data_IF_652125245579
#
_entry.id   IF_652125245579
#
_cell.length_a   1.000
_cell.length_b   1.000
_cell.length_c   1.000
_cell.angle_alpha   90.00
_cell.angle_beta   90.00
_cell.angle_gamma   90.00
#
_symmetry.space_group_name_H-M   'P 1'
#
loop_
_entity.id
_entity.type
_entity.pdbx_description
1 polymer ?
#
# COMPACT_ATOMS: atom_id res chain seq x y z
N UNK A 1 5.23 16.17 12.14
CA UNK A 1 4.95 16.24 11.04
C UNK A 1 3.99 15.31 10.41
N UNK A 2 2.58 16.51 10.58
CA UNK A 2 1.38 15.73 9.56
C UNK A 2 1.16 15.26 8.29
N UNK A 3 1.46 14.32 7.89
CA UNK A 3 1.18 13.58 6.66
C UNK A 3 0.60 14.44 5.56
N UNK A 4 0.83 14.93 4.41
CA UNK A 4 -0.01 15.46 3.45
C UNK A 4 -1.43 14.61 3.42
N UNK A 5 -1.61 13.22 3.52
CA UNK A 5 -2.71 13.02 3.15
C UNK A 5 -3.66 12.80 4.15
N UNK A 6 -3.37 13.09 5.78
CA UNK A 6 -4.35 13.50 6.87
C UNK A 6 -5.44 14.64 6.53
N UNK A 7 -6.69 13.59 6.11
CA UNK A 7 -8.07 14.16 5.41
C UNK A 7 -8.94 14.79 6.64
N UNK A 8 -8.02 15.37 8.11
CA UNK A 8 -8.97 15.87 8.89
C UNK A 8 -9.14 14.94 10.45
N UNK A 9 -9.57 13.37 10.05
CA UNK A 9 -9.91 12.85 10.84
C UNK A 9 -9.03 12.78 12.35
N UNK A 10 -7.58 12.74 12.08
CA UNK A 10 -6.41 13.14 13.09
C UNK A 10 -5.33 13.98 12.75
N UNK A 11 -6.23 14.89 12.52
CA UNK A 11 -4.86 16.46 11.85
C UNK A 11 -3.80 16.50 12.39
N UNK A 12 -3.73 16.49 14.01
CA UNK A 12 -2.87 17.09 14.83
C UNK A 12 -1.94 15.37 15.37
N UNK A 13 -2.29 14.51 14.59
CA UNK A 13 -1.73 13.17 15.17
C UNK A 13 -0.45 12.94 14.64
N UNK A 14 0.50 12.63 14.89
CA UNK A 14 2.19 12.23 14.12
C UNK A 14 2.19 11.03 15.62
N UNK A 15 2.05 9.71 14.75
CA UNK A 15 2.72 8.58 15.19
C UNK A 15 4.13 8.43 15.67
N UNK A 16 5.27 9.18 14.80
CA UNK A 16 6.79 9.41 15.47
C UNK A 16 6.86 10.03 16.86
N UNK A 17 5.88 10.93 17.01
CA UNK A 17 5.97 11.41 18.56
C UNK A 17 5.96 10.56 19.36
N UNK A 18 5.80 9.32 18.90
CA UNK A 18 5.78 7.83 20.11
C UNK A 18 7.68 7.06 19.95
N UNK A 19 8.30 7.48 18.88
CA UNK A 19 9.78 6.99 18.46
C UNK A 19 10.26 6.41 19.65
N UNK A 20 10.55 7.49 20.83
CA UNK A 20 11.32 6.65 22.13
C UNK A 20 10.91 5.90 22.87
N UNK A 21 9.63 5.37 22.75
CA UNK A 21 8.85 4.61 23.21
C UNK A 21 9.17 3.16 22.70
N UNK A 22 9.77 3.09 21.93
CA UNK A 22 9.83 1.90 20.98
C UNK A 22 11.00 1.23 21.14
N UNK A 23 11.45 -0.06 21.05
CA UNK A 23 13.15 -0.40 21.27
C UNK A 23 13.88 -0.10 20.06
N UNK A 24 15.07 -0.19 20.24
CA UNK A 24 16.10 0.07 18.98
C UNK A 24 16.01 -0.27 17.45
N UNK A 25 15.64 -1.42 17.62
CA UNK A 25 15.72 -2.58 16.29
C UNK A 25 13.69 -1.72 15.45
N UNK A 26 12.85 -1.70 16.72
CA UNK A 26 11.59 -1.52 15.78
C UNK A 26 11.62 0.08 15.43
N UNK A 27 12.47 1.00 15.80
CA UNK A 27 12.75 2.06 16.01
C UNK A 27 13.19 2.44 14.71
N UNK A 28 14.40 1.75 14.23
CA UNK A 28 15.30 1.57 13.09
C UNK A 28 14.83 1.61 11.57
N UNK A 29 13.83 0.46 12.17
CA UNK A 29 13.12 0.29 10.90
C UNK A 29 11.87 0.75 10.51
N UNK A 30 11.30 1.23 11.62
CA UNK A 30 10.13 2.33 11.23
C UNK A 30 10.45 3.79 10.91
N UNK A 31 11.88 4.28 10.77
CA UNK A 31 12.60 5.80 10.66
C UNK A 31 13.05 5.49 9.45
N UNK A 32 13.24 4.22 9.04
CA UNK A 32 13.94 3.61 8.18
C UNK A 32 13.08 3.85 6.77
N UNK A 33 11.80 3.34 6.81
CA UNK A 33 10.64 3.45 5.64
C UNK A 33 10.18 4.99 5.81
N UNK A 34 10.63 5.59 6.36
CA UNK A 34 10.46 7.62 6.13
C UNK A 34 11.86 7.81 5.44
N UNK A 35 12.94 7.84 5.73
CA UNK A 35 14.08 8.52 5.31
C UNK A 35 14.35 7.78 4.00
N UNK A 36 14.42 6.48 3.57
CA UNK A 36 14.65 5.52 2.72
C UNK A 36 13.49 5.12 1.63
N UNK A 37 13.62 5.30 0.51
CA UNK A 37 13.18 4.75 -0.94
C UNK A 37 13.53 3.60 -1.64
N UNK A 38 13.44 2.50 -1.48
CA UNK A 38 13.87 1.67 -2.09
C UNK A 38 14.19 2.18 -3.87
N UNK A 39 15.51 2.02 -4.56
CA UNK A 39 15.63 1.78 -5.61
C UNK A 39 14.61 0.76 -6.54
N UNK A 40 13.79 1.49 -7.80
CA UNK A 40 13.22 0.44 -8.44
C UNK A 40 15.02 -0.76 -9.58
N UNK A 41 13.92 -2.07 -9.16
CA UNK A 41 15.38 -2.86 -9.64
C UNK A 41 14.41 -4.01 -10.81
N UNK A 42 13.02 -4.22 -10.53
CA UNK A 42 12.13 -5.01 -10.87
C UNK A 42 11.74 -4.23 -12.12
N UNK A 43 10.50 -3.18 -11.98
CA UNK A 43 10.31 -2.81 -13.18
C UNK A 43 10.92 -2.05 -13.84
N UNK A 44 10.44 -1.98 -15.55
CA UNK A 44 10.86 -1.25 -16.56
C UNK A 44 10.55 0.46 -16.23
N UNK A 45 10.74 1.28 -16.81
CA UNK A 45 10.35 2.89 -16.64
C UNK A 45 8.77 2.66 -17.01
N UNK A 46 8.46 2.31 -18.29
CA UNK A 46 6.76 1.86 -18.41
C UNK A 46 6.25 1.41 -17.74
N UNK A 47 6.78 0.15 -17.53
CA UNK A 47 5.62 -0.67 -15.97
C UNK A 47 5.57 0.78 -14.80
N UNK A 48 6.73 1.10 -14.64
CA UNK A 48 6.55 2.05 -13.00
C UNK A 48 5.71 3.31 -13.53
N UNK A 49 5.91 4.02 -14.89
CA UNK A 49 4.83 5.02 -15.45
C UNK A 49 3.63 4.71 -14.81
N UNK A 50 3.17 3.49 -15.66
CA UNK A 50 1.62 2.81 -15.45
C UNK A 50 1.20 2.54 -13.49
N UNK A 51 2.36 1.53 -13.30
CA UNK A 51 2.23 1.37 -11.73
C UNK A 51 1.88 2.53 -10.67
N UNK A 52 2.61 3.63 -10.88
CA UNK A 52 2.71 4.27 -9.78
C UNK A 52 1.34 5.20 -9.57
N UNK A 53 0.73 5.90 -11.09
CA UNK A 53 -0.42 6.06 -11.35
C UNK A 53 -1.81 5.25 -10.61
N UNK A 54 -1.57 3.42 -11.08
CA UNK A 54 -2.56 2.77 -10.15
C UNK A 54 -1.89 2.49 -8.60
N UNK A 55 -1.00 2.75 -8.31
CA UNK A 55 -0.87 2.44 -6.64
C UNK A 55 -1.35 3.90 -6.33
N UNK A 56 -1.35 4.85 -6.58
CA UNK A 56 -1.88 5.82 -5.98
C UNK A 56 -3.18 6.33 -6.47
N UNK A 57 -3.85 5.71 -7.51
CA UNK A 57 -5.32 5.72 -7.00
C UNK A 57 -5.72 4.68 -6.35
N UNK A 58 -5.28 3.60 -5.98
CA UNK A 58 -5.19 2.84 -5.09
C UNK A 58 -6.04 3.10 -3.83
N UNK A 59 -4.56 3.82 -3.54
CA UNK A 59 -4.13 4.56 -1.72
C UNK A 59 -5.07 5.59 -1.48
N UNK A 60 -5.36 6.13 -3.17
CA UNK A 60 -6.24 7.63 -2.75
C UNK A 60 -5.08 8.89 -2.71
N UNK A 61 -4.02 8.74 -2.93
CA UNK A 61 -2.86 9.77 -2.83
C UNK A 61 -2.75 10.74 -3.99
N UNK A 62 -3.68 11.78 -3.57
CA UNK A 62 -3.79 12.82 -4.50
C UNK A 62 -2.89 13.77 -4.44
N UNK A 63 -2.15 14.34 -2.89
CA UNK A 63 -0.75 14.98 -2.94
C UNK A 63 0.53 14.53 -2.83
N UNK A 64 1.01 15.90 -2.41
CA UNK A 64 2.23 15.30 -2.13
C UNK A 64 2.96 16.04 -0.75
N UNK A 65 3.90 15.20 0.33
CA UNK A 65 4.63 14.01 -0.72
C UNK A 65 3.72 12.65 -0.48
N UNK A 66 4.13 11.50 -0.59
CA UNK A 66 3.42 10.60 -1.20
C UNK A 66 4.08 9.14 -0.30
N UNK A 67 3.19 8.06 -0.08
CA UNK A 67 4.09 7.10 0.51
C UNK A 67 4.57 6.64 -1.06
N UNK A 68 5.65 6.11 -1.03
CA UNK A 68 6.69 5.10 -2.40
C UNK A 68 5.80 3.84 -2.51
N UNK A 69 4.50 3.58 -2.24
CA UNK A 69 3.72 2.65 -2.78
C UNK A 69 4.45 1.92 -3.77
N UNK A 70 4.66 1.90 -4.96
CA UNK A 70 5.43 1.19 -5.88
C UNK A 70 6.71 0.52 -5.67
N UNK A 71 7.40 1.69 -4.76
CA UNK A 71 8.67 1.20 -4.96
C UNK A 71 9.14 0.19 -3.86
N UNK A 72 8.14 0.02 -2.58
CA UNK A 72 8.44 -1.13 -1.68
C UNK A 72 7.75 -2.28 -2.82
N UNK A 73 6.92 -2.31 -3.55
CA UNK A 73 5.99 -3.36 -4.16
C UNK A 73 7.45 -3.74 -5.51
N UNK A 74 8.07 -2.95 -5.91
CA UNK A 74 9.52 -3.64 -6.42
C UNK A 74 10.23 -4.23 -5.68
N UNK A 75 10.97 -3.77 -4.75
CA UNK A 75 11.52 -4.18 -3.64
C UNK A 75 10.79 -5.56 -3.61
N UNK A 76 10.10 -6.16 -3.03
CA UNK A 76 9.40 -6.95 -2.28
C UNK A 76 9.39 -7.83 -3.54
N UNK A 77 9.24 -7.56 -5.07
CA UNK A 77 9.01 -8.72 -6.02
C UNK A 77 10.31 -9.10 -6.66
N UNK A 78 11.50 -7.70 -6.64
CA UNK A 78 12.59 -8.50 -7.03
C UNK A 78 13.31 -9.27 -5.75
N UNK A 79 13.10 -8.89 -4.37
CA UNK A 79 13.58 -9.94 -3.40
C UNK A 79 12.76 -11.60 -3.38
N UNK A 80 11.93 -11.23 -4.41
CA UNK A 80 10.78 -13.12 -4.42
C UNK A 80 10.35 -12.88 -2.49
N UNK A 81 10.56 -12.24 -2.39
CA UNK A 81 9.82 -11.55 -0.46
C UNK A 81 8.10 -12.22 -0.78
N UNK A 82 7.62 -13.37 -1.18
CA UNK A 82 6.57 -13.57 -1.05
C UNK A 82 5.72 -13.92 0.32
N UNK A 83 4.28 -14.01 0.72
CA UNK A 83 3.78 -14.33 1.73
C UNK A 83 3.65 -15.63 2.03
N UNK A 84 4.05 -16.86 0.74
CA UNK A 84 3.93 -17.87 0.64
C UNK A 84 2.87 -18.70 0.19
N UNK A 85 2.01 -17.79 0.26
CA UNK A 85 0.34 -18.09 -0.63
C UNK A 85 0.02 -17.52 -2.05
N UNK A 86 -0.32 -18.41 -3.27
CA UNK A 86 -0.44 -18.30 -4.21
C UNK A 86 -1.69 -19.08 -4.54
N UNK A 87 -2.77 -18.14 -5.51
CA UNK A 87 -3.92 -19.11 -6.24
C UNK A 87 -3.12 -20.14 -7.18
N UNK A 88 -3.76 -21.57 -7.01
CA UNK A 88 -3.43 -22.17 -7.98
C UNK A 88 -3.20 -22.11 -9.39
N UNK A 89 -4.74 -21.11 -10.17
CA UNK A 89 -4.58 -20.71 -11.47
C UNK A 89 -3.66 -19.36 -11.56
N UNK A 90 -3.13 -18.92 -10.74
CA UNK A 90 -2.26 -17.87 -11.21
C UNK A 90 -0.75 -17.88 -11.69
N UNK A 91 -0.26 -17.60 -12.33
CA UNK A 91 1.32 -17.75 -12.65
C UNK A 91 2.36 -16.97 -11.31
N UNK A 92 3.53 -16.76 -10.88
CA UNK A 92 4.25 -16.11 -9.74
C UNK A 92 3.58 -14.37 -10.00
N UNK A 93 3.73 -13.84 -8.30
CA UNK A 93 3.17 -12.71 -8.06
C UNK A 93 4.01 -11.66 -9.36
N UNK A 94 5.49 -11.79 -9.48
CA UNK A 94 6.52 -10.97 -10.56
C UNK A 94 5.64 -11.09 -12.02
N UNK A 95 4.91 -12.42 -12.14
CA UNK A 95 4.73 -12.25 -13.75
C UNK A 95 2.92 -11.80 -13.94
N UNK A 96 2.28 -11.96 -12.53
CA UNK A 96 1.14 -11.34 -12.34
C UNK A 96 1.24 -9.91 -12.71
N UNK A 97 2.34 -8.90 -11.67
CA UNK A 97 2.41 -7.94 -11.33
C UNK A 97 2.88 -7.45 -12.85
N UNK A 98 4.34 -8.08 -13.85
CA UNK A 98 4.12 -7.74 -15.30
C UNK A 98 2.99 -7.22 -16.00
N UNK A 99 1.88 -8.62 -15.82
CA UNK A 99 0.88 -8.89 -17.02
C UNK A 99 -0.28 -7.62 -16.61
N UNK A 100 -0.44 -7.59 -15.39
CA UNK A 100 -1.29 -6.63 -14.74
C UNK A 100 -0.64 -5.00 -15.80
N UNK A 101 0.65 -4.82 -15.36
CA UNK A 101 1.19 -3.36 -15.94
C UNK A 101 1.01 -3.26 -17.27
N UNK A 102 1.37 -4.26 -18.23
CA UNK A 102 1.18 -4.20 -19.59
C UNK A 102 -0.19 -4.27 -19.79
N UNK A 103 -1.12 -5.05 -19.31
CA UNK A 103 -2.94 -4.73 -19.01
C UNK A 103 -3.12 -3.51 -19.29
N UNK A 104 -2.92 -2.78 -18.39
CA UNK A 104 -3.24 -1.92 -18.07
C UNK A 104 -2.37 -0.57 -18.91
N UNK A 105 -1.38 -0.42 -19.48
CA UNK A 105 -1.07 0.45 -20.90
C UNK A 105 -1.72 -0.06 -22.31
N UNK A 106 -2.18 -1.61 -22.39
CA UNK A 106 -2.78 -1.98 -23.54
C UNK A 106 -4.09 -1.42 -23.13
N UNK A 107 -5.31 -0.59 -22.42
CA UNK A 107 -6.08 -0.70 -22.01
C UNK A 107 -5.95 1.23 -22.69
N UNK A 108 -4.51 1.98 -22.63
CA UNK A 108 -4.19 3.35 -22.93
C UNK A 108 -4.15 3.81 -21.17
N UNK A 109 -4.19 3.22 -20.30
CA UNK A 109 -4.67 4.02 -18.97
C UNK A 109 -4.03 4.66 -18.75
N UNK A 110 -2.78 5.26 -19.35
CA UNK A 110 -2.23 6.35 -18.60
C UNK A 110 -2.96 7.67 -19.34
N UNK A 111 -3.31 7.72 -20.25
CA UNK A 111 -4.00 8.28 -21.78
C UNK A 111 -5.53 8.99 -21.24
N UNK A 112 -6.33 7.96 -20.61
CA UNK A 112 -7.55 8.43 -19.85
C UNK A 112 -7.39 9.48 -19.02
N UNK A 113 -8.37 10.05 -18.40
CA UNK A 113 -8.97 10.77 -17.31
C UNK A 113 -8.84 10.15 -16.53
N UNK A 114 -9.21 10.74 -14.62
CA UNK A 114 -9.43 10.10 -14.12
C UNK A 114 -10.46 9.19 -13.27
N UNK A 115 -11.98 9.75 -14.25
CA UNK A 115 -12.74 8.96 -13.77
C UNK A 115 -12.62 7.64 -14.90
N UNK A 116 -12.27 7.44 -15.87
CA UNK A 116 -12.05 6.85 -17.01
C UNK A 116 -10.97 5.61 -16.15
N UNK A 117 -9.56 6.17 -15.43
CA UNK A 117 -8.62 5.62 -14.49
C UNK A 117 -9.15 4.69 -13.77
N UNK A 118 -10.55 5.14 -13.14
CA UNK A 118 -11.46 4.68 -11.79
C UNK A 118 -12.20 3.66 -12.25
N UNK A 119 -13.11 4.22 -13.54
CA UNK A 119 -13.19 2.66 -14.36
C UNK A 119 -12.37 1.68 -14.78
N UNK A 120 -11.59 1.78 -15.08
CA UNK A 120 -11.03 0.41 -15.63
C UNK A 120 -10.29 -0.18 -14.23
N UNK A 121 -9.85 0.39 -13.44
CA UNK A 121 -9.96 -0.21 -12.27
C UNK A 121 -10.94 -1.06 -11.32
N UNK A 122 -12.09 -0.45 -11.49
CA UNK A 122 -13.49 -0.69 -11.24
C UNK A 122 -13.58 -2.52 -12.22
N UNK A 123 -13.71 -1.99 -13.02
CA UNK A 123 -13.79 -3.53 -14.07
C UNK A 123 -12.37 -4.34 -14.19
N UNK A 124 -11.44 -3.98 -13.56
CA UNK A 124 -10.32 -4.84 -13.29
C UNK A 124 -10.46 -5.53 -11.86
N UNK A 125 -11.74 -5.00 -10.89
CA UNK A 125 -11.99 -5.65 -9.87
C UNK A 125 -13.07 -6.68 -9.36
N UNK A 126 -13.53 -6.45 -10.44
CA UNK A 126 -15.20 -7.17 -11.10
C UNK A 126 -14.34 -8.83 -11.67
N UNK A 127 -13.54 -8.50 -12.81
CA UNK A 127 -12.87 -9.54 -13.33
C UNK A 127 -13.18 -9.48 -14.76
N UNK A 128 -13.46 -7.95 -14.85
CA UNK A 128 -14.09 -7.46 -16.40
C UNK A 128 -13.41 -6.95 -17.79
N UNK A 129 -12.06 -7.66 -17.37
CA UNK A 129 -11.28 -7.21 -18.83
C UNK A 129 -10.71 -8.47 -19.22
N UNK A 130 -10.90 -8.88 -20.76
CA UNK A 130 -10.66 -9.53 -21.11
C UNK A 130 -9.83 -9.25 -22.88
N UNK A 131 -8.87 -10.77 -22.78
CA UNK A 131 -8.65 -10.65 -24.18
C UNK A 131 -6.79 -9.89 -24.08
N UNK A 132 -6.04 -9.70 -24.89
CA UNK A 132 -4.85 -9.37 -25.05
C UNK A 132 -3.83 -10.28 -23.69
N UNK A 133 -3.18 -8.98 -22.67
CA UNK A 133 -2.65 -9.88 -21.50
C UNK A 133 -3.06 -10.07 -20.70
N UNK A 134 -4.80 -9.87 -20.36
CA UNK A 134 -5.79 -10.63 -19.25
C UNK A 134 -6.28 -11.59 -20.08
N UNK A 135 -5.79 -12.24 -21.04
CA UNK A 135 -6.36 -13.36 -21.89
C UNK A 135 -5.57 -14.75 -20.89
N UNK A 136 -4.56 -14.56 -20.46
CA UNK A 136 -3.89 -15.17 -19.31
C UNK A 136 -4.08 -15.35 -17.97
N UNK A 137 -4.50 -14.46 -17.36
CA UNK A 137 -4.60 -14.63 -16.11
C UNK A 137 -6.30 -15.14 -15.60
N UNK A 138 -5.97 -15.11 -14.60
CA UNK A 138 -7.92 -15.13 -13.42
C UNK A 138 -7.85 -13.52 -13.15
N UNK A 139 -8.13 -12.49 -13.84
CA UNK A 139 -8.05 -11.40 -13.44
C UNK A 139 -8.63 -11.18 -12.37
N UNK A 140 -9.91 -11.21 -11.88
CA UNK A 140 -10.17 -11.34 -10.44
C UNK A 140 -9.35 -11.58 -9.25
N UNK A 141 -8.66 -12.49 -9.15
CA UNK A 141 -7.80 -13.07 -8.30
C UNK A 141 -6.15 -12.00 -8.37
N UNK A 142 -6.16 -11.86 -9.58
CA UNK A 142 -4.62 -11.12 -10.24
C UNK A 142 -5.22 -9.39 -9.34
N UNK A 143 -6.65 -8.99 -9.33
CA UNK A 143 -6.62 -8.02 -8.64
C UNK A 143 -6.67 -8.06 -6.87
N UNK A 144 -6.89 -9.45 -6.88
CA UNK A 144 -6.46 -9.28 -5.04
C UNK A 144 -5.34 -9.92 -4.76
N UNK A 145 -4.47 -9.84 -5.94
CA UNK A 145 -2.74 -10.09 -5.18
C UNK A 145 -2.52 -8.52 -5.40
N UNK A 146 -2.44 -7.82 -6.36
CA UNK A 146 -2.02 -6.73 -6.32
C UNK A 146 -2.28 -5.52 -5.30
N UNK A 147 -3.55 -5.58 -5.22
CA UNK A 147 -4.90 -4.98 -4.21
C UNK A 147 -3.78 -5.40 -2.25
N UNK A 148 -3.84 -6.49 -2.31
CA UNK A 148 -3.09 -6.94 -0.95
C UNK A 148 -1.47 -6.77 -0.75
N UNK A 149 -0.69 -6.48 -2.16
CA UNK A 149 0.61 -5.91 -1.69
C UNK A 149 0.28 -4.58 -2.02
N UNK A 150 -0.66 -3.71 -2.83
CA UNK A 150 -0.30 -2.19 -2.71
C UNK A 150 -0.82 -1.97 -1.01
N UNK A 151 -2.14 -2.34 -0.66
CA UNK A 151 -2.60 -2.32 1.31
C UNK A 151 -0.91 -2.86 2.08
N UNK A 152 -0.58 -4.04 1.90
CA UNK A 152 0.63 -4.18 2.49
C UNK A 152 1.76 -3.19 2.80
N UNK A 153 1.80 -2.79 1.58
CA UNK A 153 3.26 -1.44 1.52
C UNK A 153 2.87 -0.38 1.72
N UNK A 154 1.18 -0.30 1.55
CA UNK A 154 0.85 1.09 1.72
C UNK A 154 0.70 1.77 3.81
N UNK A 155 0.10 0.70 4.50
CA UNK A 155 -0.15 0.25 5.69
C UNK A 155 1.23 0.08 6.73
N UNK A 156 1.85 -0.47 5.55
CA UNK A 156 3.48 -0.31 6.50
C UNK A 156 4.00 0.99 6.88
N UNK A 157 3.78 1.83 6.10
CA UNK A 157 4.33 3.35 6.37
C UNK A 157 3.76 3.73 7.52
N UNK A 158 4.49 4.54 8.33
CA UNK A 158 4.17 5.01 9.48
C UNK A 158 3.20 6.81 9.09
N UNK A 159 3.07 7.16 7.61
CA UNK A 159 2.40 7.81 7.18
C UNK A 159 0.56 7.33 7.14
N UNK A 160 0.60 6.29 6.36
CA UNK A 160 -0.82 5.91 6.51
C UNK A 160 -1.39 5.26 8.00
N UNK A 161 -0.29 5.00 8.88
CA UNK A 161 -0.50 5.11 10.57
C UNK A 161 -1.30 6.57 10.51
N UNK A 162 -0.99 7.38 10.88
CA UNK A 162 -1.21 8.74 10.92
C UNK A 162 -3.19 8.83 10.79
N UNK A 163 -3.12 8.41 9.30
CA UNK A 163 -4.78 8.65 8.87
C UNK A 163 -5.46 7.65 8.90
N UNK A 164 -4.94 6.24 9.97
CA UNK A 164 -5.55 5.37 10.11
C UNK A 164 -5.41 5.77 12.45
N UNK A 165 -5.31 6.40 12.55
CA UNK A 165 -5.14 6.46 13.88
C UNK A 165 -4.68 5.71 14.45
N UNK A 166 -3.58 4.74 14.26
CA UNK A 166 -3.23 3.58 14.62
C UNK A 166 -1.61 4.22 15.67
N UNK A 167 -1.65 3.64 16.74
CA UNK A 167 -0.03 3.98 17.35
C UNK A 167 1.04 3.60 16.80
N UNK A 168 1.26 2.95 16.30
CA UNK A 168 2.76 2.44 15.70
C UNK A 168 2.61 0.64 16.78
N UNK A 169 3.89 -0.22 16.77
CA UNK A 169 4.40 -0.88 17.22
C UNK A 169 3.80 -0.57 18.48
N UNK A 170 3.51 -1.90 19.15
CA UNK A 170 3.46 -1.45 21.16
C UNK A 170 4.43 -2.20 21.83
N UNK A 171 5.73 -2.62 21.10
CA UNK A 171 6.62 -3.56 21.66
C UNK A 171 7.54 -2.07 22.15
N UNK A 172 7.74 -2.05 23.36
CA UNK A 172 8.38 -2.52 24.77
C UNK A 172 6.77 -2.31 25.23
N UNK A 173 5.61 -1.22 25.21
CA UNK A 173 5.38 -0.93 26.15
C UNK A 173 3.67 -1.79 26.42
N UNK A 174 3.74 -2.86 25.09
CA UNK A 174 2.59 -3.58 25.21
C UNK A 174 1.16 -2.42 24.81
N UNK A 175 -0.34 -3.46 24.75
CA UNK A 175 -1.23 -2.68 24.70
C UNK A 175 -1.87 -2.84 26.35
N UNK A 176 -2.21 -1.64 27.31
CA UNK A 176 -2.97 -1.23 28.20
C UNK A 176 -4.82 -1.56 27.98
N UNK A 177 -5.17 -1.37 26.96
CA UNK A 177 -6.47 -1.13 27.30
C UNK A 177 -6.96 -2.98 26.41
N UNK A 178 -5.72 -3.83 25.62
CA UNK A 178 -6.08 -4.90 25.47
C UNK A 178 -6.86 -5.82 26.31
N UNK A 179 -8.18 -6.27 25.76
CA UNK A 179 -8.89 -6.95 26.86
C UNK A 179 -9.59 -6.64 27.95
N UNK A 180 -9.94 -5.10 27.42
CA UNK A 180 -11.05 -4.32 28.44
C UNK A 180 -12.64 -4.63 27.83
N UNK A 181 -13.50 -5.18 28.42
CA UNK A 181 -14.43 -5.42 27.88
C UNK A 181 -15.49 -4.70 27.43
N UNK A 182 -14.89 -2.98 27.55
CA UNK A 182 -15.20 -1.90 26.67
C UNK A 182 -14.48 -1.55 25.67
N UNK A 183 -14.88 -2.55 24.45
CA UNK A 183 -14.44 -2.55 23.40
C UNK A 183 -14.66 -1.34 22.52
N UNK A 184 -13.61 -0.32 22.57
CA UNK A 184 -13.56 0.98 21.58
C UNK A 184 -12.42 1.99 22.80
N UNK A 185 -11.94 1.73 23.61
CA UNK A 185 -11.29 2.48 24.12
C UNK A 185 -9.83 2.03 23.64
N UNK A 186 -9.34 3.39 22.92
CA UNK A 186 -7.98 3.64 22.48
C UNK A 186 -7.12 3.66 23.69
N UNK A 187 -5.41 2.89 23.06
CA UNK A 187 -4.67 3.58 24.21
C UNK A 187 -4.39 4.95 23.94
N UNK A 188 -3.68 5.43 25.03
CA UNK A 188 -3.40 7.00 24.86
C UNK A 188 -2.56 7.15 24.28
N UNK A 189 -1.57 6.51 23.46
CA UNK A 189 -0.78 7.31 22.71
C UNK A 189 -1.44 6.83 21.48
N UNK A 190 -2.81 6.58 21.37
CA UNK A 190 -3.31 6.55 19.45
C UNK A 190 -4.00 7.62 19.35
N UNK A 191 -4.16 7.70 18.18
CA UNK A 191 -4.89 9.31 17.86
C UNK A 191 -6.79 9.59 18.44
N UNK A 192 -6.69 10.28 19.38
CA UNK A 192 -8.01 10.58 19.85
C UNK A 192 -8.78 11.29 18.69
N UNK A 193 -10.31 10.65 18.53
CA UNK A 193 -11.55 11.27 17.68
C UNK A 193 -11.78 12.49 18.20
N UNK A 194 -11.51 13.59 17.11
CA UNK A 194 -12.01 14.92 17.54
C UNK A 194 -13.20 15.39 17.24
#
# INVERSE_FOLDING_TARGET
>A
MTTPQNKGRYGDYDVLREVDHWDEVTRDVVLDRVANVPPFRFFDEREQETLAVFCDLMTAQDGEPRIPVLAYVDEKLHEDDGDGYQYFDLPSDQEVWRTVARGLDAEGFLLLDEAGRRDLIDRFSKGELFGGAWATLNVKRAYSIVTRDVCECFYSHPWAWNEVGFGGPAYPRGYAAFGNPDLGEREHWEAAEQ
#
